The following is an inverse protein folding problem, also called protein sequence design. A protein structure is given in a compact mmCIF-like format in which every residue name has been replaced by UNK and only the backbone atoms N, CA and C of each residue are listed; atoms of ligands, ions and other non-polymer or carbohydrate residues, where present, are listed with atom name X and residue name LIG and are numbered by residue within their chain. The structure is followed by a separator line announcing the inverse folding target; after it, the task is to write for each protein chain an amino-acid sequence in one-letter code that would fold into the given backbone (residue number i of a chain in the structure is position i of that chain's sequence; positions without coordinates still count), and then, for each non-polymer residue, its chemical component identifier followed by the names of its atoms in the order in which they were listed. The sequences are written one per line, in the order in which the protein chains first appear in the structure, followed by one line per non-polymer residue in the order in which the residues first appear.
data_IF_926155246100
#
_entry.id   IF_926155246100
#
_cell.length_a   1.000
_cell.length_b   1.000
_cell.length_c   1.000
_cell.angle_alpha   90.00
_cell.angle_beta   90.00
_cell.angle_gamma   90.00
#
_symmetry.space_group_name_H-M   'P 1'
#
loop_
_entity.id
_entity.type
_entity.pdbx_description
1 polymer ?
#
# COMPACT_ATOMS: atom_id res chain seq x y z
N UNK A 1 -23.37 -22.68 1.34
CA UNK A 1 -22.97 -21.30 0.80
C UNK A 1 -22.13 -20.86 0.13
N UNK A 2 -21.93 -19.76 -0.25
CA UNK A 2 -21.02 -18.89 -1.53
C UNK A 2 -20.74 -17.90 -0.86
N UNK A 3 -19.45 -17.63 -0.77
CA UNK A 3 -18.54 -16.73 -0.70
C UNK A 3 -17.87 -16.25 -1.77
N UNK A 4 -17.67 -15.24 -1.77
CA UNK A 4 -17.03 -13.73 -2.95
C UNK A 4 -16.19 -13.63 -2.34
N UNK A 5 -14.50 -13.30 -2.89
CA UNK A 5 -13.18 -12.84 -2.64
C UNK A 5 -13.14 -11.95 -3.67
N UNK A 6 -13.31 -10.37 -3.38
CA UNK A 6 -12.71 -9.41 -4.10
C UNK A 6 -11.71 -8.59 -4.07
N UNK A 7 -10.57 -8.80 -4.41
CA UNK A 7 -9.61 -8.43 -4.42
C UNK A 7 -8.41 -8.16 -5.46
N UNK A 8 -8.04 -7.35 -5.83
CA UNK A 8 -7.03 -7.10 -7.28
C UNK A 8 -5.85 -8.55 -7.51
N UNK A 9 -5.30 -8.37 -5.82
CA UNK A 9 -4.21 -9.11 -5.34
C UNK A 9 -4.49 -10.86 -5.21
N UNK A 10 -3.90 -11.28 -6.23
CA UNK A 10 -3.82 -12.65 -6.42
C UNK A 10 -3.53 -13.42 -4.48
N UNK A 11 -2.55 -13.48 -4.66
CA UNK A 11 -2.08 -13.41 -3.24
C UNK A 11 -3.07 -12.84 -1.76
N UNK A 12 -3.36 -12.19 -2.15
CA UNK A 12 -4.44 -11.85 -0.98
C UNK A 12 -5.65 -12.85 -0.92
N UNK A 13 -6.25 -13.53 -2.08
CA UNK A 13 -7.28 -14.11 -2.73
C UNK A 13 -6.78 -15.25 -2.01
N UNK A 14 -5.66 -15.71 -2.74
CA UNK A 14 -5.33 -16.92 -2.24
C UNK A 14 -5.23 -17.35 -0.65
N UNK A 15 -4.54 -16.34 -0.19
CA UNK A 15 -4.48 -15.86 1.32
C UNK A 15 -5.49 -16.54 2.07
N UNK A 16 -6.74 -15.59 2.18
CA UNK A 16 -7.65 -15.89 2.36
C UNK A 16 -8.41 -16.64 2.27
N UNK A 17 -8.35 -17.48 1.04
CA UNK A 17 -8.88 -18.49 0.62
C UNK A 17 -8.44 -19.79 1.45
N UNK A 18 -7.13 -19.45 1.63
CA UNK A 18 -6.53 -20.60 1.97
C UNK A 18 -6.90 -20.81 3.90
N UNK A 19 -7.15 -19.97 4.58
CA UNK A 19 -7.66 -19.94 5.92
C UNK A 19 -9.25 -20.59 5.96
N UNK A 20 -9.84 -20.84 4.97
CA UNK A 20 -10.93 -21.23 5.07
C UNK A 20 -10.65 -23.10 5.06
N UNK A 21 -11.18 -23.95 5.80
CA UNK A 21 -10.47 -25.44 5.66
C UNK A 21 -11.34 -25.99 4.39
N UNK A 22 -10.53 -27.46 4.10
CA UNK A 22 -10.95 -28.45 3.17
C UNK A 22 -12.53 -29.11 3.54
N UNK A 23 -13.04 -28.74 4.61
CA UNK A 23 -14.38 -29.28 5.10
C UNK A 23 -15.49 -28.54 4.59
N UNK A 24 -15.14 -27.05 3.83
CA UNK A 24 -16.19 -26.27 3.65
C UNK A 24 -17.20 -26.59 2.50
N UNK A 25 -18.56 -26.92 2.85
CA UNK A 25 -19.02 -27.13 1.85
C UNK A 25 -20.02 -26.21 1.31
N UNK A 26 -19.25 -25.34 0.59
CA UNK A 26 -19.52 -24.40 -0.21
C UNK A 26 -18.50 -24.00 -1.23
N UNK A 27 -19.08 -22.78 -2.20
CA UNK A 27 -18.24 -22.60 -3.67
C UNK A 27 -17.55 -21.21 -3.00
N UNK A 28 -16.68 -21.62 -3.50
CA UNK A 28 -15.50 -20.01 -3.20
C UNK A 28 -15.39 -19.68 -4.96
N UNK A 29 -16.04 -18.10 -4.98
CA UNK A 29 -15.75 -17.84 -6.22
C UNK A 29 -14.93 -16.21 -5.76
N UNK A 30 -14.09 -15.89 -7.15
CA UNK A 30 -12.94 -14.74 -7.15
C UNK A 30 -13.40 -13.92 -8.12
N UNK A 31 -13.09 -12.04 -7.21
CA UNK A 31 -13.29 -11.16 -8.48
C UNK A 31 -11.72 -10.38 -8.59
N UNK A 32 -11.34 -9.99 -9.26
CA UNK A 32 -10.13 -9.19 -9.24
C UNK A 32 -10.07 -7.42 -9.29
N UNK A 33 -11.71 -7.04 -9.14
CA UNK A 33 -12.30 -5.93 -9.01
C UNK A 33 -13.42 -5.42 -8.60
N UNK A 34 -13.99 -4.37 -8.32
CA UNK A 34 -15.40 -4.35 -7.58
C UNK A 34 -16.45 -4.70 -8.96
N UNK A 35 -16.10 -3.85 -10.62
CA UNK A 35 -17.10 -4.74 -10.86
C UNK A 35 -17.62 -5.95 -11.49
N UNK A 36 -16.66 -6.12 -11.37
CA UNK A 36 -16.53 -8.04 -11.52
C UNK A 36 -17.54 -8.61 -10.25
N UNK A 37 -17.23 -8.02 -8.99
CA UNK A 37 -17.74 -8.79 -7.90
C UNK A 37 -19.37 -8.44 -7.94
N UNK A 38 -19.75 -7.27 -8.36
CA UNK A 38 -21.06 -6.83 -8.51
C UNK A 38 -21.72 -6.86 -9.55
N UNK A 39 -21.23 -8.03 -10.99
CA UNK A 39 -21.72 -8.63 -11.91
C UNK A 39 -22.30 -9.84 -11.34
N UNK A 40 -21.06 -10.35 -10.72
CA UNK A 40 -21.27 -11.83 -10.17
C UNK A 40 -22.30 -11.91 -9.20
N UNK A 41 -22.95 -10.58 -8.20
CA UNK A 41 -23.61 -10.94 -7.41
C UNK A 41 -25.37 -9.94 -7.83
N UNK A 42 -24.93 -10.32 -9.55
CA UNK A 42 -26.52 -9.90 -9.96
C UNK A 42 -26.80 -11.15 -10.58
N UNK A 43 -25.68 -12.14 -10.84
CA UNK A 43 -25.86 -13.67 -11.68
C UNK A 43 -25.96 -14.39 -10.55
N UNK A 44 -25.52 -13.87 -9.26
CA UNK A 44 -25.38 -15.33 -8.32
C UNK A 44 -25.58 -14.88 -6.91
N UNK A 45 -26.63 -15.52 -6.27
CA UNK A 45 -26.59 -14.63 -4.75
C UNK A 45 -25.70 -15.22 -3.89
N UNK A 46 -24.91 -14.23 -3.57
CA UNK A 46 -23.57 -14.28 -2.79
C UNK A 46 -24.21 -14.61 -0.97
N UNK A 47 -23.62 -15.34 -0.06
CA UNK A 47 -24.24 -15.17 1.31
C UNK A 47 -22.78 -13.87 1.79
N UNK A 48 -21.35 -14.24 1.38
CA UNK A 48 -20.60 -13.32 2.24
C UNK A 48 -19.94 -12.73 0.85
N UNK A 49 -19.57 -11.75 1.44
CA UNK A 49 -18.45 -11.20 0.27
C UNK A 49 -17.79 -10.85 1.15
N UNK A 50 -15.97 -10.80 1.16
CA UNK A 50 -14.95 -10.14 1.67
C UNK A 50 -14.47 -9.53 0.72
N UNK A 51 -14.38 -8.08 0.58
CA UNK A 51 -14.09 -7.28 -0.24
C UNK A 51 -12.89 -6.59 0.41
N UNK A 52 -11.96 -6.31 -0.50
CA UNK A 52 -10.79 -4.86 -0.40
C UNK A 52 -11.28 -4.04 -0.67
N UNK A 53 -10.71 -2.54 0.06
CA UNK A 53 -10.90 -1.07 -0.31
C UNK A 53 -10.27 -0.73 -1.67
N UNK A 54 -9.08 -1.42 -1.55
CA UNK A 54 -7.66 -0.47 -2.52
C UNK A 54 -7.74 -1.03 -3.91
N UNK A 55 -8.44 -1.18 -4.99
CA UNK A 55 -8.43 -1.96 -5.86
C UNK A 55 -8.55 -0.81 -7.17
N UNK A 56 -8.02 -1.39 -8.40
CA UNK A 56 -8.01 -0.26 -10.11
C UNK A 56 -9.16 -0.33 -10.30
N UNK A 57 -10.10 0.60 -11.03
CA UNK A 57 -11.17 0.76 -11.77
C UNK A 57 -12.33 1.01 -10.87
N UNK A 58 -12.63 0.17 -9.91
CA UNK A 58 -13.78 0.12 -9.35
C UNK A 58 -13.09 0.01 -7.70
N UNK A 59 -12.96 1.12 -6.75
CA UNK A 59 -12.95 0.64 -5.49
C UNK A 59 -13.90 -0.04 -3.85
N UNK A 60 -13.52 -0.87 -3.24
CA UNK A 60 -14.41 -1.17 -2.36
C UNK A 60 -15.06 -0.25 -1.70
N UNK A 61 -14.80 1.25 -1.04
CA UNK A 61 -16.40 2.16 -1.15
C UNK A 61 -17.20 2.38 -2.18
N UNK A 62 -16.73 2.21 -3.27
CA UNK A 62 -17.53 2.02 -4.61
C UNK A 62 -18.70 0.89 -4.64
N UNK A 63 -18.01 -0.43 -4.64
CA UNK A 63 -18.80 -1.37 -4.17
C UNK A 63 -19.76 -1.42 -3.49
N UNK A 64 -19.40 -1.39 -1.72
CA UNK A 64 -20.71 -0.99 -0.75
C UNK A 64 -21.86 0.46 -1.30
N UNK A 65 -21.07 1.76 -1.87
CA UNK A 65 -22.19 1.94 -2.03
C UNK A 65 -23.54 1.71 -3.01
N UNK A 66 -22.64 1.09 -4.13
CA UNK A 66 -23.71 0.25 -5.10
C UNK A 66 -24.34 -0.62 -4.15
N UNK A 67 -23.86 -1.73 -3.58
CA UNK A 67 -24.54 -2.67 -2.70
C UNK A 67 -25.62 -1.46 -1.90
N UNK A 68 -25.84 -0.43 -1.52
CA UNK A 68 -27.01 0.33 -1.21
C UNK A 68 -28.04 0.45 -1.31
N UNK A 69 -27.60 0.59 -2.83
CA UNK A 69 -29.00 0.67 -3.66
C UNK A 69 -30.05 -0.43 -4.18
N UNK A 70 -29.58 -2.00 -4.02
CA UNK A 70 -29.93 -3.27 -3.92
C UNK A 70 -29.91 -3.59 -2.68
N UNK A 71 -31.66 -3.67 -2.69
CA UNK A 71 -31.56 -4.64 -1.17
C UNK A 71 -30.76 -6.33 -1.53
N UNK A 72 -29.76 -6.36 -1.17
CA UNK A 72 -28.81 -7.59 -0.89
C UNK A 72 -29.12 -7.49 0.72
N UNK A 73 -29.02 -9.70 0.63
CA UNK A 73 -28.43 -10.39 2.34
C UNK A 73 -27.37 -10.24 1.91
N UNK A 74 -26.35 -10.49 1.18
CA UNK A 74 -24.88 -10.33 1.85
C UNK A 74 -24.07 -10.17 2.39
N UNK A 75 -23.41 -10.53 3.99
CA UNK A 75 -22.61 -10.08 4.47
C UNK A 75 -21.31 -9.58 3.90
N UNK A 76 -21.33 -8.54 3.71
CA UNK A 76 -19.92 -7.52 3.27
C UNK A 76 -19.28 -7.87 4.64
N UNK A 77 -17.89 -8.60 4.51
CA UNK A 77 -16.29 -8.23 5.07
C UNK A 77 -15.62 -7.60 4.55
N UNK A 78 -15.09 -6.41 5.29
CA UNK A 78 -13.88 -5.62 4.33
C UNK A 78 -13.04 -6.20 4.93
N UNK A 79 -12.16 -6.31 4.21
CA UNK A 79 -10.67 -6.99 4.12
C UNK A 79 -9.75 -6.39 3.60
N UNK A 80 -8.98 -5.15 4.52
CA UNK A 80 -8.20 -4.26 4.01
C UNK A 80 -7.11 -4.01 4.16
N UNK A 81 -5.75 -3.62 3.77
CA UNK A 81 -4.58 -2.60 4.06
C UNK A 81 -4.80 -1.08 4.81
N UNK A 82 -6.06 -0.62 4.13
CA UNK A 82 -6.32 0.95 4.54
C UNK A 82 -6.96 0.77 6.06
N UNK A 83 -6.20 1.07 6.97
CA UNK A 83 -6.83 0.82 8.10
C UNK A 83 -6.89 1.74 9.17
N UNK A 84 -7.10 3.31 8.12
CA UNK A 84 -7.43 4.21 9.14
C UNK A 84 -8.85 4.26 9.43
N UNK A 85 -8.89 4.73 10.82
CA UNK A 85 -10.35 5.36 11.76
C UNK A 85 -11.38 5.25 10.52
N UNK A 86 -11.17 6.24 10.32
CA UNK A 86 -12.02 7.34 9.34
C UNK A 86 -12.48 6.75 8.14
N UNK A 87 -11.37 5.61 7.71
CA UNK A 87 -11.60 4.35 6.29
C UNK A 87 -12.63 3.39 6.82
N UNK A 88 -12.17 2.74 8.23
CA UNK A 88 -12.87 1.72 8.73
C UNK A 88 -14.43 2.14 8.90
N UNK A 89 -14.93 3.72 9.63
CA UNK A 89 -15.75 3.70 10.09
C UNK A 89 -17.06 4.46 8.80
N UNK A 90 -16.54 4.85 7.64
CA UNK A 90 -16.94 5.22 6.50
C UNK A 90 -17.60 3.39 6.06
N UNK A 91 -16.65 2.25 6.17
CA UNK A 91 -16.92 1.15 5.63
C UNK A 91 -18.08 0.69 5.94
N UNK A 92 -18.64 0.71 7.65
CA UNK A 92 -19.54 0.86 8.31
C UNK A 92 -21.28 1.36 8.18
N UNK A 93 -20.70 2.94 8.13
CA UNK A 93 -21.66 3.72 7.84
C UNK A 93 -22.35 3.25 5.93
N UNK A 94 -21.35 2.60 5.14
CA UNK A 94 -21.67 2.25 3.87
C UNK A 94 -22.78 0.61 4.18
N UNK A 95 -22.53 -0.11 5.57
CA UNK A 95 -23.10 -1.23 5.38
C UNK A 95 -22.41 -2.21 5.51
N UNK A 96 -20.91 -2.36 6.19
CA UNK A 96 -20.12 -3.61 6.10
C UNK A 96 -20.29 -4.33 7.49
N UNK A 97 -20.73 -5.75 7.07
CA UNK A 97 -20.80 -6.54 8.58
C UNK A 97 -20.05 -6.45 9.63
N UNK A 98 -18.28 -6.24 8.95
CA UNK A 98 -17.18 -6.97 9.85
C UNK A 98 -15.91 -5.88 8.91
N UNK A 99 -14.76 -5.70 9.27
CA UNK A 99 -13.18 -5.30 8.95
C UNK A 99 -12.68 -5.68 9.62
N UNK A 100 -11.71 -6.65 8.67
CA UNK A 100 -10.31 -7.25 9.01
C UNK A 100 -9.34 -6.61 8.64
N UNK A 101 -8.28 -6.09 9.32
CA UNK A 101 -6.81 -5.82 8.87
C UNK A 101 -5.90 -6.88 8.29
N UNK A 102 -5.52 -6.61 7.26
CA UNK A 102 -4.34 -6.77 6.62
C UNK A 102 -3.06 -7.60 7.18
N UNK A 103 -1.93 -7.64 7.10
CA UNK A 103 -2.21 -9.44 6.52
C UNK A 103 -3.13 -10.10 7.79
N UNK A 104 -4.27 -10.74 6.86
CA UNK A 104 -4.79 -11.67 7.65
C UNK A 104 -4.23 -13.04 8.90
N UNK A 105 -4.40 -12.67 10.16
CA UNK A 105 -4.04 -13.47 11.52
C UNK A 105 -5.10 -14.63 11.51
N UNK A 106 -4.34 -15.73 12.02
CA UNK A 106 -5.68 -16.42 12.38
C UNK A 106 -6.42 -15.91 13.58
N UNK A 107 -5.85 -15.16 14.51
CA UNK A 107 -6.47 -14.56 15.83
C UNK A 107 -7.48 -13.80 15.31
N UNK A 108 -7.01 -12.82 14.63
CA UNK A 108 -8.24 -11.98 14.38
C UNK A 108 -9.40 -12.84 13.52
N UNK A 109 -8.28 -13.76 12.30
CA UNK A 109 -9.98 -14.06 11.76
C UNK A 109 -10.69 -14.92 12.14
N UNK A 110 -10.61 -15.67 13.39
CA UNK A 110 -10.91 -16.93 14.03
C UNK A 110 -12.46 -16.75 14.46
N UNK A 111 -12.70 -15.42 14.96
CA UNK A 111 -13.93 -15.18 16.11
C UNK A 111 -14.71 -14.59 14.55
N UNK A 112 -14.75 -13.67 13.69
CA UNK A 112 -15.34 -13.42 12.48
C UNK A 112 -16.18 -14.86 11.77
N UNK A 113 -14.90 -15.49 11.23
CA UNK A 113 -15.16 -17.04 10.73
C UNK A 113 -16.03 -17.85 11.66
N UNK A 114 -16.00 -17.77 12.44
CA UNK A 114 -16.89 -19.14 13.68
C UNK A 114 -18.19 -18.27 13.50
N UNK A 115 -18.44 -16.66 13.39
CA UNK A 115 -20.01 -15.62 13.59
C UNK A 115 -20.15 -15.82 12.10
N UNK A 116 -19.54 -16.17 11.41
CA UNK A 116 -20.31 -16.44 9.78
C UNK A 116 -19.96 -17.96 9.47
N UNK A 117 -20.24 -18.62 10.33
CA UNK A 117 -19.96 -20.38 10.13
C UNK A 117 -19.28 -20.75 9.22
N UNK A 118 -18.15 -20.19 9.08
CA UNK A 118 -17.26 -20.74 7.83
C UNK A 118 -15.94 -21.55 8.57
N UNK A 119 -15.52 -22.96 8.09
CA UNK A 119 -14.68 -23.31 8.89
C UNK A 119 -13.43 -22.94 9.01
N UNK A 120 -12.32 -22.67 9.92
CA UNK A 120 -11.38 -22.37 9.53
C UNK A 120 -10.11 -23.66 9.11
N UNK A 121 -8.98 -23.87 8.96
CA UNK A 121 -7.63 -24.36 8.48
C UNK A 121 -6.85 -23.18 9.20
N UNK A 122 -6.49 -23.84 10.21
CA UNK A 122 -5.12 -23.09 11.00
C UNK A 122 -3.95 -23.62 10.16
N UNK A 123 -3.43 -21.92 9.03
CA UNK A 123 -2.35 -22.55 7.72
C UNK A 123 -1.48 -23.51 8.30
N UNK A 124 -1.03 -24.44 7.37
CA UNK A 124 0.61 -25.17 7.59
C UNK A 124 1.50 -24.15 6.61
N UNK A 125 2.48 -23.69 6.86
CA UNK A 125 3.21 -22.72 5.88
C UNK A 125 3.83 -24.18 5.04
N UNK A 126 3.30 -24.50 3.83
CA UNK A 126 4.19 -24.84 3.13
C UNK A 126 5.21 -24.30 2.56
N UNK A 127 6.45 -24.42 2.26
CA UNK A 127 7.95 -24.24 2.15
C UNK A 127 8.00 -24.24 0.51
N UNK A 128 7.35 -23.57 -0.05
CA UNK A 128 7.49 -23.70 -1.53
C UNK A 128 8.23 -22.25 -2.33
N UNK A 129 9.19 -22.48 -2.75
CA UNK A 129 10.41 -21.42 -3.18
C UNK A 129 9.33 -20.69 -4.53
N UNK A 130 9.44 -19.57 -4.68
CA UNK A 130 8.71 -18.58 -5.22
C UNK A 130 9.20 -18.58 -6.79
N UNK A 131 8.41 -18.46 -7.70
CA UNK A 131 8.91 -17.94 -8.82
C UNK A 131 9.38 -16.14 -8.69
N UNK A 132 10.05 -15.66 -9.96
CA UNK A 132 10.55 -14.13 -9.68
C UNK A 132 9.04 -13.24 -9.45
N UNK A 133 7.94 -14.20 -10.84
CA UNK A 133 6.73 -13.22 -10.74
C UNK A 133 5.94 -13.30 -9.86
N UNK A 134 5.86 -14.40 -9.05
CA UNK A 134 4.91 -14.75 -7.78
C UNK A 134 5.51 -13.92 -6.07
N UNK A 135 7.44 -13.41 -6.25
CA UNK A 135 7.83 -12.97 -5.56
C UNK A 135 7.31 -11.22 -5.14
N UNK A 136 7.53 -10.50 -7.10
CA UNK A 136 7.02 -9.39 -6.82
C UNK A 136 5.57 -9.01 -6.45
N UNK A 137 4.44 -10.33 -6.51
CA UNK A 137 3.30 -10.11 -6.53
C UNK A 137 2.87 -10.07 -5.01
N UNK A 138 4.06 -11.00 -3.80
CA UNK A 138 3.85 -10.47 -2.76
C UNK A 138 4.75 -9.53 -2.21
N UNK A 139 6.16 -8.96 -2.69
CA UNK A 139 6.16 -7.88 -2.28
C UNK A 139 5.32 -6.00 -2.70
N UNK A 140 4.47 -6.54 -3.64
CA UNK A 140 3.80 -5.66 -3.98
C UNK A 140 2.31 -5.22 -2.72
N UNK A 141 1.92 -6.98 -2.41
CA UNK A 141 0.64 -7.32 -1.32
C UNK A 141 1.56 -6.61 -0.07
N UNK A 142 2.83 -6.98 0.31
CA UNK A 142 3.36 -6.55 1.34
C UNK A 142 3.78 -5.02 1.80
N UNK A 143 3.60 -4.21 0.34
CA UNK A 143 3.77 -2.47 0.09
C UNK A 143 2.63 -1.99 0.03
N UNK A 144 1.60 -3.05 0.01
CA UNK A 144 0.13 -2.07 0.26
C UNK A 144 -0.31 -2.19 1.37
N UNK A 145 -0.04 -3.20 2.30
CA UNK A 145 -0.16 -3.14 3.31
C UNK A 145 0.75 -1.94 4.11
N UNK A 146 1.78 -2.14 4.16
CA UNK A 146 3.04 -1.08 4.59
C UNK A 146 2.35 0.12 4.23
N UNK A 147 2.07 0.68 3.25
CA UNK A 147 1.34 2.13 3.00
C UNK A 147 0.12 2.59 3.57
N UNK A 148 -0.71 1.12 4.27
CA UNK A 148 -2.07 1.78 4.88
C UNK A 148 -1.42 1.39 5.93
N UNK A 149 -0.77 1.20 6.76
CA UNK A 149 -0.61 1.55 7.82
C UNK A 149 0.49 2.56 8.05
N UNK A 150 1.15 2.87 7.05
CA UNK A 150 2.15 4.37 7.00
C UNK A 150 1.19 5.21 7.03
N UNK A 151 -0.11 5.42 5.82
CA UNK A 151 -1.12 6.14 5.98
C UNK A 151 -2.22 6.25 7.25
N UNK A 152 -2.72 5.81 7.77
CA UNK A 152 -2.90 5.77 8.83
C UNK A 152 -2.54 6.50 10.06
N UNK A 153 -0.88 6.35 9.92
CA UNK A 153 -0.28 7.07 10.84
C UNK A 153 0.13 8.52 10.60
N UNK A 154 -0.12 8.66 9.15
CA UNK A 154 -0.32 10.25 8.67
C UNK A 154 -1.85 10.91 8.49
N UNK A 155 -2.36 9.58 8.63
CA UNK A 155 -3.78 10.40 8.62
C UNK A 155 -4.24 11.15 9.95
N UNK A 156 -3.41 10.41 11.31
CA UNK A 156 -3.94 10.36 12.34
C UNK A 156 -3.42 11.70 13.03
N UNK A 157 -1.97 12.29 12.20
CA UNK A 157 -0.93 13.72 12.89
C UNK A 157 -2.08 14.41 11.43
N UNK A 158 -2.21 14.60 10.69
CA UNK A 158 -2.94 15.23 9.72
C UNK A 158 -4.62 15.83 10.03
N UNK A 159 -5.07 14.38 10.28
CA UNK A 159 -6.25 15.05 10.74
C UNK A 159 -7.34 14.93 9.22
N UNK A 160 -6.52 14.31 8.43
CA UNK A 160 -7.45 14.42 7.22
C UNK A 160 -7.50 12.87 6.83
N UNK A 161 -8.49 12.47 6.09
CA UNK A 161 -8.43 11.26 5.19
C UNK A 161 -7.47 11.22 4.23
N UNK A 162 -6.62 9.62 3.70
CA UNK A 162 -5.50 9.88 2.82
C UNK A 162 -6.01 8.83 2.03
N UNK A 163 -5.94 9.19 0.75
CA UNK A 163 -6.15 8.52 -0.58
C UNK A 163 -5.79 7.72 -0.52
N UNK A 164 -5.38 6.08 -0.11
CA UNK A 164 -4.39 5.28 -0.54
C UNK A 164 -3.61 5.18 -2.02
N UNK A 165 -2.71 5.47 -2.77
CA UNK A 165 -2.95 4.83 -4.38
C UNK A 165 -1.97 3.59 -4.02
N UNK A 166 -2.86 2.61 -4.84
CA UNK A 166 -1.75 1.24 -5.36
C UNK A 166 -0.46 1.09 -5.85
N UNK A 167 0.14 1.10 -4.50
CA UNK A 167 1.75 1.15 -5.40
C UNK A 167 2.40 -0.22 -6.06
N UNK A 168 3.41 0.79 -7.05
CA UNK A 168 4.22 0.14 -8.39
C UNK A 168 5.42 -0.99 -7.51
N UNK A 169 5.17 -1.92 -7.66
CA UNK A 169 6.69 -2.65 -6.68
C UNK A 169 6.90 -3.69 -8.44
N UNK A 170 8.75 -2.87 -9.35
CA UNK A 170 8.83 -2.85 -10.47
C UNK A 170 10.45 -3.05 -10.77
N UNK A 171 10.79 -2.94 -11.88
CA UNK A 171 12.21 -2.89 -12.07
C UNK A 171 12.37 -1.30 -13.00
N UNK A 172 12.87 -0.32 -12.62
CA UNK A 172 13.08 0.82 -13.29
C UNK A 172 14.30 0.89 -13.60
N UNK A 173 14.45 1.63 -15.03
CA UNK A 173 16.06 1.75 -16.01
C UNK A 173 16.41 3.17 -15.42
N UNK A 174 18.01 3.21 -15.22
CA UNK A 174 18.45 4.22 -15.27
C UNK A 174 18.42 6.04 -15.54
N UNK A 175 17.87 5.46 -16.84
CA UNK A 175 17.10 6.67 -18.17
C UNK A 175 16.02 6.83 -17.61
N UNK A 176 15.29 5.79 -17.24
CA UNK A 176 13.56 6.24 -16.34
C UNK A 176 13.70 6.98 -15.73
N UNK A 177 14.72 6.71 -14.93
CA UNK A 177 15.11 7.83 -13.28
C UNK A 177 15.56 9.68 -13.24
N UNK A 178 16.34 9.20 -14.03
CA UNK A 178 16.84 10.39 -14.83
C UNK A 178 15.66 11.49 -15.16
N UNK A 179 15.06 10.33 -16.35
CA UNK A 179 14.13 11.53 -16.65
C UNK A 179 12.74 11.89 -15.63
N UNK A 180 12.38 11.31 -14.28
CA UNK A 180 11.75 11.63 -13.61
C UNK A 180 12.15 12.82 -12.68
N UNK A 181 13.79 12.55 -12.18
CA UNK A 181 14.11 13.87 -11.45
C UNK A 181 14.47 14.95 -12.51
N UNK A 182 14.89 14.92 -13.59
CA UNK A 182 15.44 15.80 -14.23
C UNK A 182 13.20 16.90 -14.88
N UNK A 183 12.42 15.98 -14.94
CA UNK A 183 11.13 16.19 -15.35
C UNK A 183 10.40 16.98 -13.73
N UNK A 184 10.68 16.66 -12.75
CA UNK A 184 10.16 17.26 -11.34
C UNK A 184 10.89 18.26 -11.44
N UNK A 185 12.35 18.43 -11.39
CA UNK A 185 13.52 19.61 -11.47
C UNK A 185 13.29 20.67 -12.56
N UNK A 186 12.64 20.03 -13.54
CA UNK A 186 12.07 21.75 -14.76
C UNK A 186 10.34 22.18 -14.43
N UNK A 187 9.64 21.90 -13.36
CA UNK A 187 8.84 22.22 -12.81
C UNK A 187 8.57 23.53 -11.78
N UNK A 188 7.86 24.16 -12.28
CA UNK A 188 7.70 25.39 -11.46
C UNK A 188 7.06 24.96 -10.06
N UNK A 189 6.76 25.06 -9.00
CA UNK A 189 6.68 24.57 -7.63
C UNK A 189 7.11 23.06 -7.09
N UNK A 190 7.89 22.58 -8.34
CA UNK A 190 8.62 21.31 -7.46
C UNK A 190 9.38 21.42 -6.77
N UNK A 191 9.75 20.55 -5.96
CA UNK A 191 11.09 19.82 -5.40
C UNK A 191 11.52 18.25 -5.36
N UNK A 192 12.50 18.25 -5.18
CA UNK A 192 12.82 16.90 -4.48
C UNK A 192 13.85 16.46 -3.87
N UNK A 193 13.69 15.52 -3.16
CA UNK A 193 14.70 15.05 -1.93
C UNK A 193 14.56 13.88 -1.79
N UNK A 194 16.12 13.13 -1.29
CA UNK A 194 16.56 11.78 -1.28
C UNK A 194 16.75 11.52 0.01
N UNK A 195 16.54 10.51 0.56
CA UNK A 195 16.58 9.84 2.27
C UNK A 195 17.20 8.54 1.71
N UNK A 196 18.24 8.47 2.44
CA UNK A 196 19.01 6.88 2.19
C UNK A 196 18.58 6.26 3.12
N UNK A 197 18.20 4.91 3.57
CA UNK A 197 18.09 4.22 4.67
C UNK A 197 18.41 2.60 4.36
N UNK A 198 18.91 2.10 5.35
CA UNK A 198 19.72 1.00 5.77
C UNK A 198 18.77 0.09 6.91
N UNK A 199 19.17 -0.99 6.92
CA UNK A 199 18.31 -2.10 7.81
C UNK A 199 18.66 -3.15 7.44
N UNK A 200 18.73 -4.60 8.25
CA UNK A 200 18.49 -5.92 8.15
C UNK A 200 19.56 -6.47 7.06
N UNK A 201 20.81 -5.90 6.48
CA UNK A 201 21.54 -5.97 5.14
C UNK A 201 21.21 -4.99 4.38
N UNK A 202 19.82 -4.33 4.26
CA UNK A 202 19.05 -3.96 3.20
C UNK A 202 19.90 -2.57 3.03
N UNK A 203 20.24 -2.06 1.91
CA UNK A 203 20.73 -0.61 1.44
C UNK A 203 19.48 0.17 0.31
N UNK A 204 18.87 1.31 0.36
CA UNK A 204 18.12 1.61 -0.76
C UNK A 204 18.20 3.78 -0.37
N UNK A 205 17.66 4.19 -1.27
CA UNK A 205 16.99 5.46 -1.10
C UNK A 205 16.03 5.52 -1.43
N UNK A 206 15.18 6.38 -1.08
CA UNK A 206 13.82 6.97 -1.13
C UNK A 206 14.16 8.46 -1.96
N UNK A 207 13.78 8.15 -3.09
CA UNK A 207 13.44 10.09 -4.17
C UNK A 207 11.89 10.57 -3.53
N UNK A 208 11.72 11.16 -3.45
CA UNK A 208 10.19 12.27 -3.11
C UNK A 208 10.10 13.22 -4.28
N UNK A 209 9.47 13.75 -4.89
CA UNK A 209 9.22 14.54 -5.63
C UNK A 209 7.71 14.88 -4.63
N UNK A 210 7.98 16.45 -4.85
CA UNK A 210 6.57 17.24 -4.59
C UNK A 210 6.41 18.10 -5.49
N UNK A 211 5.12 18.22 -5.75
CA UNK A 211 4.51 19.14 -6.33
C UNK A 211 2.99 19.84 -5.85
N UNK A 212 3.21 20.96 -6.41
CA UNK A 212 2.18 21.80 -5.84
C UNK A 212 2.22 22.88 -5.35
N UNK A 213 1.54 24.05 -5.09
CA UNK A 213 2.05 25.73 -4.27
C UNK A 213 1.49 25.37 -2.51
N UNK A 214 1.23 24.20 -2.36
CA UNK A 214 0.58 24.38 -0.47
C UNK A 214 1.40 23.40 0.10
N UNK A 215 3.06 23.37 -0.22
CA UNK A 215 4.28 22.52 0.91
C UNK A 215 3.89 23.91 2.34
N UNK A 216 3.55 25.09 1.78
CA UNK A 216 3.25 26.21 3.11
C UNK A 216 2.01 25.49 3.72
N UNK A 217 0.81 25.09 3.32
CA UNK A 217 -0.39 24.19 3.61
C UNK A 217 -0.27 23.50 4.68
N UNK A 218 1.11 22.56 4.05
CA UNK A 218 1.12 21.27 4.49
C UNK A 218 1.64 21.34 6.10
N UNK A 219 3.05 22.28 5.86
CA UNK A 219 3.43 22.55 6.76
C UNK A 219 2.88 23.65 7.92
N UNK A 220 1.69 24.05 7.34
CA UNK A 220 0.66 24.98 8.57
C UNK A 220 0.44 23.83 9.31
N UNK A 221 -0.32 22.23 8.48
CA UNK A 221 -1.00 21.42 9.16
C UNK A 221 0.06 20.66 9.91
N UNK A 222 0.72 20.81 9.47
CA UNK A 222 1.89 20.27 10.66
C UNK A 222 2.36 20.76 11.66
N UNK A 223 1.91 21.65 11.95
CA UNK A 223 1.86 22.46 13.34
C UNK A 223 2.75 23.32 13.04
N UNK A 224 3.60 24.27 11.90
CA UNK A 224 4.62 24.90 11.50
C UNK A 224 3.97 26.05 11.69
N UNK A 225 3.98 27.07 12.08
CA UNK A 225 3.47 28.72 12.25
C UNK A 225 4.39 29.35 10.99
N UNK A 226 3.64 30.21 10.34
CA UNK A 226 4.17 31.09 9.18
C UNK A 226 5.08 31.93 9.61
N UNK A 227 6.08 32.16 9.28
CA UNK A 227 7.38 32.31 9.09
C UNK A 227 8.75 32.26 10.65
N UNK A 228 8.17 31.09 11.15
CA UNK A 228 9.36 30.72 11.95
C UNK A 228 10.29 29.45 11.17
N UNK A 229 9.64 28.44 10.38
CA UNK A 229 10.33 27.30 9.38
C UNK A 229 10.50 27.82 8.06
N UNK A 230 11.36 27.49 7.01
CA UNK A 230 11.96 27.65 6.03
C UNK A 230 11.06 27.24 4.95
N UNK A 231 10.65 27.53 4.03
CA UNK A 231 10.41 26.15 3.13
C UNK A 231 10.70 25.10 2.82
N UNK A 232 12.78 25.07 2.96
CA UNK A 232 13.05 23.98 2.57
C UNK A 232 13.10 22.98 4.13
N UNK A 233 12.66 23.05 5.12
CA UNK A 233 12.58 22.88 6.50
C UNK A 233 11.16 21.89 6.82
N UNK A 234 10.60 22.28 5.91
CA UNK A 234 9.26 21.76 5.70
C UNK A 234 9.33 20.72 4.66
N UNK A 235 9.74 20.83 3.71
CA UNK A 235 10.05 19.77 2.65
C UNK A 235 10.78 18.55 3.11
N UNK A 236 12.10 18.80 3.98
CA UNK A 236 12.84 17.75 4.75
C UNK A 236 12.05 17.30 5.66
N UNK A 237 11.39 17.84 6.63
CA UNK A 237 10.19 17.31 7.58
C UNK A 237 8.96 16.10 6.81
N UNK A 238 8.65 16.86 5.70
CA UNK A 238 7.43 16.35 5.29
C UNK A 238 8.11 14.74 4.51
N UNK A 239 9.39 14.65 3.54
CA UNK A 239 9.76 13.90 3.10
C UNK A 239 10.25 12.66 4.24
N UNK A 240 10.89 13.23 5.52
CA UNK A 240 11.36 12.42 6.43
C UNK A 240 9.69 11.34 7.38
N UNK A 241 8.82 12.39 7.38
CA UNK A 241 7.23 12.36 7.40
C UNK A 241 6.77 10.59 6.44
N UNK A 242 7.12 11.11 5.21
CA UNK A 242 6.49 9.77 4.17
C UNK A 242 7.40 8.93 4.41
N UNK A 243 8.77 9.15 4.55
CA UNK A 243 9.48 7.83 4.00
C UNK A 243 9.49 6.71 5.23
N UNK A 244 9.72 7.73 6.51
CA UNK A 244 9.89 6.88 8.08
C UNK A 244 8.36 6.22 8.16
N UNK A 245 7.30 6.72 7.86
CA UNK A 245 6.22 6.07 7.99
C UNK A 245 5.82 4.65 7.26
N UNK A 246 6.48 4.37 5.81
CA UNK A 246 6.33 3.75 5.09
C UNK A 246 7.53 2.68 5.36
N UNK A 247 8.27 2.69 6.03
CA UNK A 247 9.35 1.61 6.42
C UNK A 247 9.43 1.43 7.52
N UNK A 248 8.77 1.96 8.03
CA UNK A 248 8.72 1.60 9.49
C UNK A 248 7.37 0.73 9.75
N UNK A 249 6.57 0.66 9.07
CA UNK A 249 5.79 -0.22 8.31
C UNK A 249 5.90 -1.30 7.75
N UNK A 250 7.02 -1.21 7.02
CA UNK A 250 7.61 -2.40 5.82
C UNK A 250 8.61 -3.07 6.96
N UNK A 251 9.27 -2.50 7.65
CA UNK A 251 10.09 -2.88 8.57
C UNK A 251 9.25 -4.13 9.71
N UNK A 252 7.81 -3.77 10.32
CA UNK A 252 7.26 -5.02 10.73
C UNK A 252 6.46 -5.73 10.00
N UNK A 253 6.35 -5.56 8.43
CA UNK A 253 6.14 -6.34 7.52
C UNK A 253 7.38 -7.54 7.59
N UNK A 254 8.66 -7.03 7.10
CA UNK A 254 9.47 -7.88 6.87
C UNK A 254 10.43 -8.37 8.05
N UNK A 255 10.20 -8.33 9.28
CA UNK A 255 10.54 -7.97 10.73
C UNK A 255 11.91 -7.88 10.48
N UNK A 256 12.57 -6.43 9.86
CA UNK A 256 13.85 -6.17 9.51
C UNK A 256 13.68 -4.53 9.65
N UNK A 257 14.72 -4.41 10.98
CA UNK A 257 14.85 -2.36 11.38
C UNK A 257 15.64 -1.99 10.27
N UNK A 258 14.96 -0.55 10.11
CA UNK A 258 15.57 0.27 9.26
C UNK A 258 16.26 1.46 10.10
N UNK A 259 17.68 1.25 9.42
CA UNK A 259 17.67 3.39 10.03
C UNK A 259 17.82 4.20 9.01
N UNK A 260 17.28 5.43 9.12
CA UNK A 260 17.25 6.87 8.08
C UNK A 260 18.48 6.97 8.03
N UNK A 261 18.75 8.33 7.27
CA UNK A 261 19.84 9.49 7.40
C UNK A 261 18.72 10.51 6.94
N UNK A 262 19.33 11.85 6.92
CA UNK A 262 18.83 13.25 6.68
C UNK A 262 18.30 12.81 5.75
N UNK A 263 17.32 13.87 5.10
CA UNK A 263 17.03 14.20 3.96
C UNK A 263 17.70 15.20 3.38
N UNK A 264 18.27 14.93 2.02
CA UNK A 264 18.99 15.48 1.35
C UNK A 264 18.11 16.27 0.31
N UNK A 265 17.92 17.80 0.29
CA UNK A 265 17.31 18.53 -1.03
C UNK A 265 18.06 18.17 -2.37
N UNK A 266 17.67 17.77 -3.44
CA UNK A 266 17.84 17.65 -4.86
C UNK A 266 17.76 19.01 -5.69
N UNK A 267 18.76 19.79 -5.92
CA UNK A 267 18.87 20.94 -6.38
C UNK A 267 19.12 20.96 -7.89
N UNK A 268 20.03 20.17 -8.20
CA UNK A 268 20.86 19.85 -9.76
C UNK A 268 20.82 17.88 -9.79
N UNK A 269 20.89 17.38 -10.88
CA UNK A 269 20.51 16.30 -11.27
C UNK A 269 21.63 16.19 -12.73
N UNK A 270 22.93 15.96 -12.48
CA UNK A 270 23.92 15.48 -13.78
C UNK A 270 23.70 14.04 -13.85
N UNK A 271 23.09 13.21 -14.89
CA UNK A 271 23.20 11.70 -14.64
C UNK A 271 24.84 11.18 -15.33
N UNK A 272 25.25 12.28 -16.08
CA UNK A 272 27.08 12.13 -16.49
C UNK A 272 28.12 11.83 -15.50
N UNK A 273 27.44 12.11 -14.00
CA UNK A 273 28.56 11.93 -13.01
C UNK A 273 28.11 10.64 -12.24
N UNK A 274 26.95 9.95 -12.99
CA UNK A 274 26.77 8.51 -12.25
C UNK A 274 27.55 7.19 -12.95
N UNK A 275 27.63 6.52 -12.38
CA UNK A 275 28.73 5.21 -12.71
C UNK A 275 27.72 4.40 -13.14
N UNK A 276 26.41 4.37 -12.99
CA UNK A 276 25.04 3.59 -13.48
C UNK A 276 25.54 3.69 -15.08
N UNK A 277 24.89 2.69 -15.84
CA UNK A 277 24.65 2.33 -17.37
C UNK A 277 23.31 2.97 -17.39
N UNK A 278 22.70 3.24 -18.55
CA UNK A 278 21.55 3.56 -18.72
C UNK A 278 20.59 2.92 -19.04
N UNK A 279 20.92 1.77 -19.11
CA UNK A 279 20.33 0.32 -18.76
C UNK A 279 20.24 -0.55 -17.70
N UNK A 280 21.02 -0.10 -16.87
CA UNK A 280 20.79 -0.88 -15.63
C UNK A 280 19.20 -0.48 -14.62
N UNK A 281 19.15 -1.54 -14.33
CA UNK A 281 17.60 -2.11 -13.47
C UNK A 281 17.76 -1.62 -11.92
N UNK A 282 16.81 -1.02 -11.77
CA UNK A 282 17.06 -0.39 -10.35
C UNK A 282 15.03 -1.44 -9.71
N UNK A 283 15.66 -2.01 -8.65
CA UNK A 283 14.01 -2.59 -7.71
C UNK A 283 13.23 -1.35 -7.40
N UNK A 284 12.12 -1.62 -7.34
CA UNK A 284 11.84 -0.09 -7.17
C UNK A 284 10.12 -0.13 -6.50
N UNK A 285 9.65 0.49 -5.32
CA UNK A 285 8.54 0.78 -5.24
C UNK A 285 7.92 2.03 -5.21
N UNK A 286 7.34 2.29 -6.11
CA UNK A 286 6.57 3.96 -6.46
C UNK A 286 5.14 3.64 -6.17
N UNK A 287 4.94 4.86 -5.15
CA UNK A 287 3.34 5.19 -4.90
C UNK A 287 3.46 7.23 -5.29
N UNK A 288 2.29 7.50 -5.24
CA UNK A 288 1.68 8.86 -5.68
C UNK A 288 0.53 9.01 -4.43
N UNK A 289 0.96 10.16 -3.55
CA UNK A 289 -0.15 10.37 -2.49
C UNK A 289 -0.15 11.56 -3.32
N UNK A 290 -2.03 11.04 -3.26
CA UNK A 290 -2.76 12.77 -3.65
C UNK A 290 -3.78 13.37 -2.82
N UNK A 291 -3.50 14.39 -2.19
CA UNK A 291 -4.09 14.82 -1.19
C UNK A 291 -4.67 16.21 -1.84
N UNK A 292 -6.00 16.25 -2.51
CA UNK A 292 -6.74 17.11 -3.61
C UNK A 292 -6.61 18.13 -2.65
N UNK A 293 -7.22 18.45 -0.90
CA UNK A 293 -7.69 19.16 -0.21
C UNK A 293 -6.57 20.23 0.07
N UNK A 294 -5.32 19.67 0.11
CA UNK A 294 -4.22 20.31 0.43
C UNK A 294 -3.27 20.76 -0.86
N UNK A 295 -3.97 20.49 -2.19
CA UNK A 295 -3.49 20.78 -3.57
C UNK A 295 -1.86 20.11 -3.61
N UNK A 296 -1.83 18.87 -3.14
CA UNK A 296 -0.37 18.60 -2.22
C UNK A 296 -0.28 17.09 -3.26
N UNK A 297 0.62 16.89 -4.16
CA UNK A 297 1.10 16.00 -4.73
C UNK A 297 2.38 15.71 -4.64
N UNK A 298 2.54 14.08 -3.63
CA UNK A 298 3.74 13.69 -3.42
C UNK A 298 4.05 12.23 -4.85
N UNK A 299 5.00 12.24 -5.29
CA UNK A 299 5.07 10.91 -5.80
C UNK A 299 6.91 10.21 -4.59
N UNK A 300 6.70 8.46 -4.26
CA UNK A 300 7.77 8.52 -3.52
C UNK A 300 8.69 7.13 -4.39
N UNK A 301 9.09 7.33 -4.17
CA UNK A 301 10.07 5.86 -4.81
C UNK A 301 11.28 5.53 -4.10
N UNK A 302 10.87 4.79 -3.44
CA UNK A 302 12.00 3.23 -2.98
C UNK A 302 12.67 2.53 -4.00
N UNK A 303 14.31 2.75 -3.47
CA UNK A 303 14.83 2.11 -4.52
C UNK A 303 15.71 1.33 -3.60
N UNK A 304 16.02 0.10 -3.98
CA UNK A 304 16.86 -1.08 -3.50
C UNK A 304 18.13 -1.12 -4.38
N UNK A 305 18.90 -1.56 -3.63
CA UNK A 305 20.39 -2.11 -4.52
C UNK A 305 19.98 -3.65 -5.07
N UNK A 306 21.11 -4.43 -5.56
CA UNK A 306 20.52 -5.18 -6.28
C UNK A 306 20.91 -6.45 -5.05
N UNK A 307 21.76 -6.69 -3.95
CA UNK A 307 21.97 -7.34 -3.23
C UNK A 307 20.66 -7.33 -2.68
N UNK A 308 20.12 -6.10 -1.71
CA UNK A 308 18.64 -6.00 -1.23
C UNK A 308 17.90 -6.69 -1.68
N UNK A 309 17.89 -6.98 -2.94
CA UNK A 309 16.35 -7.83 -3.82
C UNK A 309 16.77 -9.32 -3.45
N UNK A 310 18.08 -9.96 -3.17
CA UNK A 310 17.93 -10.98 -2.85
C UNK A 310 17.80 -11.23 -1.32
N UNK A 311 18.05 -10.71 -0.04
CA UNK A 311 17.50 -10.19 1.23
C UNK A 311 16.13 -10.36 1.32
N UNK A 312 15.21 -9.32 0.30
CA UNK A 312 13.74 -8.89 0.43
C UNK A 312 13.26 -10.71 0.38
N UNK A 313 13.94 -11.49 -1.17
CA UNK A 313 13.33 -12.43 -1.52
C UNK A 313 13.25 -13.52 -0.39
N UNK A 314 14.61 -13.02 0.30
CA UNK A 314 14.49 -14.40 1.37
C UNK A 314 13.84 -14.45 2.94
N UNK A 315 13.36 -12.63 3.28
CA UNK A 315 12.12 -12.75 3.71
C UNK A 315 11.22 -13.04 3.54
N UNK A 316 10.37 -12.76 2.45
CA UNK A 316 9.78 -13.33 1.88
C UNK A 316 9.22 -14.57 1.54
N UNK A 317 10.31 -15.64 1.46
CA UNK A 317 10.06 -16.70 1.48
C UNK A 317 10.17 -17.23 3.52
N UNK A 318 10.90 -16.65 4.18
CA UNK A 318 10.67 -17.39 5.60
C UNK A 318 9.39 -16.70 6.73
N UNK A 319 8.56 -15.21 5.82
CA UNK A 319 7.28 -14.81 6.40
C UNK A 319 5.84 -15.77 6.28
N UNK A 320 6.16 -17.07 5.66
CA UNK A 320 5.31 -17.56 5.32
C UNK A 320 4.67 -18.94 5.95
#
# INVERSE_FOLDING_TARGET
MRILICDDSKVARRSLASFIASSFDGEIIFAENGRQALETMQCDTIDILFLDLTMPEMDGFEVLTALQEFSHQTKVVVVSGDIQEIAQQRCFDLGAYAFIEKPLKAESATPLFHDLQIPIHHAHSSKQSFSKQQMFERFQETSNIALGAGAATISEQLKEFILLPVPRVGELTFSELTMMIQDTLNRDNSCAAAQRFVGGGLHGEALVCIEGESVAQVGRRLGYDDGEISHDEIVVNLVNVLVSSFLVSLSEQLGLEFSLREPLRIEDFSPENSMLNANEHVFTIEYTYDAEALDLFCSVLFMFDVESVEIIHRQMELLQ
#
